data_IF_578981076628
#
_entry.id   IF_578981076628
#
_cell.length_a   1.000
_cell.length_b   1.000
_cell.length_c   1.000
_cell.angle_alpha   90.00
_cell.angle_beta   90.00
_cell.angle_gamma   90.00
#
_symmetry.space_group_name_H-M   'P 1'
#
loop_
_entity.id
_entity.type
_entity.pdbx_description
1 polymer ?
#
# COMPACT_ATOMS: atom_id res chain seq x y z
N UNK A 1 -1.45 -13.43 0.42
CA UNK A 1 -0.67 -13.06 0.37
C UNK A 1 0.31 -12.43 1.13
N UNK A 2 1.47 -12.19 0.76
CA UNK A 2 2.41 -11.72 1.43
C UNK A 2 3.09 -10.03 1.14
N UNK A 3 4.04 -9.95 1.75
CA UNK A 3 4.36 -8.24 1.31
C UNK A 3 5.57 -7.93 2.20
N UNK A 4 6.89 -7.30 1.73
CA UNK A 4 8.29 -7.50 2.29
C UNK A 4 8.52 -5.51 1.45
N UNK A 5 9.00 -4.56 3.05
CA UNK A 5 9.55 -3.63 2.76
C UNK A 5 10.59 -3.60 3.41
N UNK A 6 11.83 -2.74 2.53
CA UNK A 6 12.70 -2.06 3.56
C UNK A 6 12.78 -0.47 3.62
N UNK A 7 13.35 -0.22 4.65
CA UNK A 7 13.28 0.61 4.89
C UNK A 7 14.89 1.08 5.52
N UNK A 8 15.56 2.30 4.91
CA UNK A 8 16.84 3.76 5.25
C UNK A 8 16.28 4.31 5.72
N UNK A 9 16.70 4.45 7.38
CA UNK A 9 15.79 6.18 7.66
C UNK A 9 17.25 6.67 8.41
N UNK A 10 18.46 6.33 7.96
CA UNK A 10 19.82 6.53 9.23
C UNK A 10 19.78 5.99 10.48
N UNK A 11 19.23 7.20 11.54
CA UNK A 11 19.70 6.56 13.52
C UNK A 11 18.58 5.83 13.45
N UNK A 12 18.53 4.46 13.86
CA UNK A 12 16.99 3.97 14.39
C UNK A 12 16.32 4.11 15.59
N UNK A 13 16.06 5.45 15.68
CA UNK A 13 15.97 6.27 17.47
C UNK A 13 14.69 4.90 18.02
N UNK A 14 13.85 4.27 17.34
CA UNK A 14 12.78 3.64 18.34
C UNK A 14 12.30 2.78 17.12
N UNK A 15 13.10 1.63 16.49
CA UNK A 15 12.82 0.22 16.08
C UNK A 15 11.26 -0.09 15.82
N UNK A 16 10.57 -0.58 17.09
CA UNK A 16 9.48 -1.15 16.61
C UNK A 16 8.00 0.16 16.21
N UNK A 17 8.54 1.57 16.73
CA UNK A 17 7.69 2.17 15.86
C UNK A 17 8.00 2.46 14.41
N UNK A 18 9.41 2.52 13.84
CA UNK A 18 9.45 2.27 12.74
C UNK A 18 8.73 1.22 12.08
N UNK A 19 9.09 -0.44 12.12
CA UNK A 19 8.16 -1.50 12.23
C UNK A 19 7.00 -0.66 11.98
N UNK A 20 6.36 -0.50 12.84
CA UNK A 20 5.03 0.06 13.04
C UNK A 20 4.33 0.68 11.98
N UNK A 21 5.26 1.66 11.79
CA UNK A 21 5.01 2.45 10.37
C UNK A 21 5.08 2.06 8.62
N UNK A 22 6.09 1.18 9.22
CA UNK A 22 6.30 0.59 7.80
C UNK A 22 4.84 -0.38 7.51
N UNK A 23 4.70 -1.16 8.51
CA UNK A 23 3.56 -2.12 8.48
C UNK A 23 1.97 -1.27 8.31
N UNK A 24 1.71 0.26 8.71
CA UNK A 24 0.69 1.19 8.68
C UNK A 24 0.61 1.42 7.11
N UNK A 25 1.51 1.82 6.58
CA UNK A 25 2.11 2.30 5.25
C UNK A 25 1.73 1.30 4.22
N UNK A 26 2.11 0.13 4.13
CA UNK A 26 1.80 -1.03 3.55
C UNK A 26 -0.01 -1.22 3.56
N UNK A 27 -0.50 -1.30 4.94
CA UNK A 27 -2.19 -1.09 4.70
C UNK A 27 -2.65 -0.10 4.40
N UNK A 28 -2.26 0.96 4.43
CA UNK A 28 -2.52 2.39 3.58
C UNK A 28 -2.48 2.26 2.46
N UNK A 29 -1.47 2.01 1.56
CA UNK A 29 -1.01 1.29 0.09
C UNK A 29 -1.65 1.04 -0.07
N UNK A 30 -1.93 -0.47 0.55
CA UNK A 30 -2.99 -1.10 -0.54
C UNK A 30 -4.30 -1.25 -0.42
N UNK A 31 -5.03 -0.21 0.69
CA UNK A 31 -6.00 0.31 0.66
C UNK A 31 -6.54 1.39 -0.16
N UNK A 32 -5.77 1.99 -0.68
CA UNK A 32 -5.75 3.05 -1.57
C UNK A 32 -5.14 2.61 -3.05
N UNK A 33 -4.82 1.49 -3.33
CA UNK A 33 -4.31 0.77 -4.64
C UNK A 33 -5.86 0.32 -4.88
N UNK A 34 -6.32 -0.50 -4.15
CA UNK A 34 -7.35 -1.71 -4.23
C UNK A 34 -8.38 -0.64 -4.42
N UNK A 35 -9.07 0.05 -3.38
CA UNK A 35 -10.45 0.76 -3.23
C UNK A 35 -10.49 2.18 -2.98
N UNK A 36 -9.86 2.83 -2.77
CA UNK A 36 -9.55 4.44 -2.05
C UNK A 36 -9.76 4.88 -2.99
N UNK A 37 -10.69 4.90 -3.82
CA UNK A 37 -11.38 6.37 -4.69
C UNK A 37 -12.67 6.93 -3.96
N UNK A 38 -12.53 8.73 -4.25
CA UNK A 38 -13.31 9.25 -4.21
C UNK A 38 -13.77 9.83 -5.22
N UNK A 39 -15.29 9.81 -5.70
CA UNK A 39 -16.25 10.37 -6.78
C UNK A 39 -16.91 11.29 -6.23
N UNK A 40 -17.00 12.19 -7.46
CA UNK A 40 -17.93 13.49 -7.32
C UNK A 40 -18.98 13.43 -7.99
N UNK A 41 -20.08 13.65 -7.64
CA UNK A 41 -21.40 13.92 -8.45
C UNK A 41 -22.04 15.57 -7.80
N UNK A 42 -22.42 16.21 -8.85
CA UNK A 42 -23.25 17.72 -8.40
C UNK A 42 -22.15 18.72 -7.89
N UNK A 43 -20.85 18.44 -7.77
CA UNK A 43 -19.71 19.30 -7.10
C UNK A 43 -19.51 18.52 -5.28
N UNK A 44 -20.51 17.46 -5.01
CA UNK A 44 -20.33 17.11 -3.75
C UNK A 44 -19.71 15.73 -4.08
N UNK A 45 -18.86 15.13 -3.07
CA UNK A 45 -18.50 13.70 -2.74
C UNK A 45 -19.42 12.92 -2.79
N UNK A 46 -19.38 11.77 -3.36
CA UNK A 46 -20.66 10.47 -3.18
C UNK A 46 -20.27 10.11 -1.75
N UNK A 47 -18.98 9.38 -1.69
CA UNK A 47 -18.47 8.52 -0.49
C UNK A 47 -18.61 9.43 1.17
N UNK A 48 -19.47 8.86 2.07
CA UNK A 48 -19.99 9.56 3.16
C UNK A 48 -19.30 8.87 4.22
N UNK A 49 -19.10 7.68 4.10
CA UNK A 49 -18.71 6.94 5.54
C UNK A 49 -17.71 5.57 4.93
N UNK A 50 -17.58 4.23 5.57
CA UNK A 50 -16.91 3.81 5.65
C UNK A 50 -17.17 2.11 5.19
N UNK A 51 -18.69 2.47 4.64
CA UNK A 51 -19.21 1.15 3.92
C UNK A 51 -19.39 1.67 2.53
N UNK A 52 -19.14 2.85 1.87
CA UNK A 52 -19.08 3.49 0.46
C UNK A 52 -17.94 3.50 0.23
N UNK A 53 -16.91 4.10 1.66
CA UNK A 53 -15.39 4.32 1.17
C UNK A 53 -14.27 2.98 1.68
N UNK A 54 -14.65 2.28 1.18
CA UNK A 54 -13.91 0.69 1.83
C UNK A 54 -12.62 0.83 2.12
N UNK A 55 -11.83 0.98 3.31
CA UNK A 55 -10.41 0.98 4.08
C UNK A 55 -10.05 -0.73 4.31
N UNK A 56 -9.12 -0.62 3.75
CA UNK A 56 -8.64 -2.59 3.60
C UNK A 56 -8.95 -3.21 5.28
N UNK A 57 -9.67 -4.38 5.15
CA UNK A 57 -9.81 -4.71 6.22
C UNK A 57 -8.98 -6.65 6.36
N UNK A 58 -9.07 -6.63 7.67
CA UNK A 58 -8.01 -8.35 8.42
C UNK A 58 -7.80 -8.92 7.34
N UNK A 59 -9.10 -9.27 6.88
CA UNK A 59 -9.31 -10.35 5.95
C UNK A 59 -8.70 -10.38 4.61
N UNK A 60 -8.42 -9.21 4.00
CA UNK A 60 -7.75 -8.56 3.05
C UNK A 60 -6.24 -8.27 3.06
N UNK A 61 -5.71 -8.16 3.91
CA UNK A 61 -4.40 -8.01 4.75
C UNK A 61 -3.47 -9.07 4.20
N UNK A 62 -2.32 -8.61 4.16
CA UNK A 62 -1.21 -9.42 3.67
C UNK A 62 -1.11 -10.94 5.31
N UNK A 63 -1.29 -12.05 5.18
CA UNK A 63 -1.06 -13.33 6.12
C UNK A 63 0.13 -12.66 6.44
N UNK A 64 1.20 -12.55 6.03
CA UNK A 64 2.79 -11.86 6.42
C UNK A 64 3.12 -10.73 5.98
N UNK A 65 3.55 -9.82 6.96
CA UNK A 65 4.42 -8.35 6.39
C UNK A 65 5.50 -8.81 7.08
N UNK A 66 6.79 -8.33 6.28
CA UNK A 66 8.31 -8.33 6.53
C UNK A 66 8.64 -7.02 6.71
N UNK A 67 9.03 -6.46 7.76
CA UNK A 67 9.94 -5.10 7.77
C UNK A 67 11.30 -5.42 7.73
N UNK A 68 12.00 -4.95 6.83
CA UNK A 68 13.42 -5.08 6.76
C UNK A 68 13.86 -3.16 7.07
N UNK A 69 14.66 -3.57 8.71
CA UNK A 69 15.21 -1.98 8.85
C UNK A 69 16.63 -2.01 8.08
N UNK A 70 16.91 -1.08 7.17
CA UNK A 70 18.55 -1.45 6.60
C UNK A 70 19.57 -0.48 7.62
N UNK A 71 20.48 -0.57 7.61
CA UNK A 71 21.55 0.15 8.29
C UNK A 71 21.28 0.24 10.22
N UNK A 72 22.15 0.63 11.08
CA UNK A 72 21.54 0.72 12.32
C UNK A 72 22.97 1.92 12.68
N UNK A 73 23.24 3.05 12.08
CA UNK A 73 24.28 3.75 12.64
C UNK A 73 23.48 4.96 13.30
N UNK A 74 24.12 5.39 14.14
CA UNK A 74 23.24 6.26 15.06
C UNK A 74 24.52 7.56 15.08
N UNK A 75 25.29 7.64 14.09
CA UNK A 75 25.74 8.71 13.85
C UNK A 75 25.62 9.44 12.40
N UNK A 76 24.48 8.32 11.70
CA UNK A 76 23.81 9.13 10.78
C UNK A 76 22.74 10.10 11.16
N UNK A 77 22.49 11.16 10.40
CA UNK A 77 20.80 11.74 10.35
C UNK A 77 19.95 10.75 10.25
N UNK A 78 19.25 11.43 11.43
CA UNK A 78 17.52 10.60 11.61
C UNK A 78 16.69 11.15 10.44
N UNK A 79 16.43 10.05 9.75
CA UNK A 79 15.21 10.11 8.29
C UNK A 79 14.01 10.70 8.90
N UNK A 80 13.07 10.84 8.10
CA UNK A 80 11.45 10.89 7.99
C UNK A 80 10.96 9.16 8.09
N UNK A 81 10.27 8.16 8.94
CA UNK A 81 9.63 7.26 8.88
C UNK A 81 8.13 7.15 8.47
N UNK A 82 7.35 8.65 8.82
CA UNK A 82 6.01 8.82 8.30
C UNK A 82 5.46 8.50 7.22
N UNK A 83 6.11 8.93 5.99
CA UNK A 83 5.45 8.77 4.77
C UNK A 83 6.43 8.05 3.34
N UNK A 84 7.63 7.56 3.82
CA UNK A 84 8.16 6.85 2.94
C UNK A 84 8.61 5.73 2.22
N UNK A 85 7.32 4.68 3.59
CA UNK A 85 6.85 3.15 3.36
C UNK A 85 5.66 3.31 2.49
N UNK A 86 4.64 4.51 2.08
CA UNK A 86 3.81 4.71 1.47
C UNK A 86 3.62 4.17 -0.33
N UNK A 87 4.87 5.57 -1.06
CA UNK A 87 4.58 5.59 -1.79
C UNK A 87 4.87 3.91 -2.78
N UNK A 88 5.81 3.07 -2.54
CA UNK A 88 6.40 1.91 -3.17
C UNK A 88 5.05 0.89 -3.12
N UNK A 89 4.04 1.12 -2.65
CA UNK A 89 2.78 -0.45 -2.02
C UNK A 89 2.47 -0.39 -3.09
N UNK A 90 1.99 0.49 -4.09
CA UNK A 90 1.08 0.55 -5.20
C UNK A 90 1.38 0.03 -5.95
N UNK A 91 2.52 0.71 -6.81
CA UNK A 91 3.74 -0.11 -8.04
C UNK A 91 4.09 -1.20 -7.92
N UNK A 92 4.62 -1.84 -6.93
CA UNK A 92 4.73 -2.94 -6.18
C UNK A 92 3.94 -4.25 -6.40
N UNK A 93 2.77 -4.01 -5.99
CA UNK A 93 1.28 -4.53 -6.07
C UNK A 93 0.86 -3.99 -7.65
N UNK A 94 0.90 -4.02 -7.93
CA UNK A 94 0.34 -3.07 -9.48
C UNK A 94 1.73 -4.57 -10.66
N UNK A 95 2.78 -4.22 -10.15
CA UNK A 95 3.88 -4.99 -10.69
C UNK A 95 3.94 -6.51 -10.61
N UNK A 96 3.13 -7.08 -8.84
CA UNK A 96 3.36 -8.13 -8.85
C UNK A 96 1.81 -9.15 -9.47
N UNK A 97 0.89 -8.18 -9.68
CA UNK A 97 -0.50 -8.50 -10.65
C UNK A 97 0.21 -8.32 -12.12
N UNK A 98 0.97 -7.90 -12.48
CA UNK A 98 1.58 -8.29 -14.06
C UNK A 98 2.46 -9.50 -14.15
N UNK A 99 3.26 -9.53 -13.40
CA UNK A 99 4.00 -10.86 -13.16
C UNK A 99 3.05 -11.80 -13.26
N UNK A 100 2.04 -12.00 -12.50
CA UNK A 100 1.34 -12.97 -12.37
C UNK A 100 -0.13 -12.98 -13.26
N UNK A 101 -0.12 -11.70 -14.17
CA UNK A 101 -1.38 -11.75 -15.07
C UNK A 101 -0.88 -11.46 -16.70
N UNK A 102 -0.23 -10.51 -16.38
CA UNK A 102 0.47 -10.56 -17.92
C UNK A 102 -0.03 -9.02 -18.02
N UNK A 103 -0.79 -8.47 -17.07
CA UNK A 103 -1.49 -7.13 -17.57
C UNK A 103 -0.92 -5.74 -16.63
N UNK A 104 -0.93 -4.89 -17.62
CA UNK A 104 -0.24 -3.44 -16.67
C UNK A 104 -1.56 -2.59 -16.34
N UNK A 105 -1.91 -2.56 -14.79
CA UNK A 105 -2.72 -1.62 -14.23
C UNK A 105 -2.02 -0.15 -14.76
N UNK A 106 -2.17 0.57 -15.03
CA UNK A 106 -2.11 2.64 -14.93
C UNK A 106 -3.09 3.37 -14.41
N UNK A 107 -4.18 2.53 -14.07
CA UNK A 107 -5.41 3.66 -12.89
C UNK A 107 -5.23 2.83 -12.10
N UNK A 108 -5.26 3.72 -10.70
CA UNK A 108 -5.92 3.52 -9.47
C UNK A 108 -7.17 4.11 -9.76
N UNK A 109 -7.92 3.15 -8.37
CA UNK A 109 -7.94 1.81 -7.87
C UNK A 109 -7.85 0.85 -8.62
N UNK A 110 -7.31 -0.53 -8.58
CA UNK A 110 -7.66 -1.61 -8.95
C UNK A 110 -9.24 -1.74 -9.51
N UNK A 111 -9.88 -1.95 -8.63
CA UNK A 111 -11.34 -2.54 -8.74
C UNK A 111 -11.50 -3.56 -9.55
N UNK A 112 -12.59 -3.32 -10.00
CA UNK A 112 -12.67 -4.69 -11.35
C UNK A 112 -12.03 -4.62 -12.63
N UNK A 113 -11.04 -3.85 -12.70
CA UNK A 113 -10.11 -3.95 -14.12
C UNK A 113 -9.69 -4.95 -14.23
N UNK A 114 -9.66 -6.11 -13.23
CA UNK A 114 -8.82 -7.76 -13.41
C UNK A 114 -10.04 -8.70 -13.86
N UNK A 115 -11.44 -8.03 -13.63
CA UNK A 115 -12.35 -9.07 -13.85
C UNK A 115 -12.48 -8.88 -15.29
N UNK A 116 -12.79 -7.70 -16.36
CA UNK A 116 -13.07 -7.68 -17.69
C UNK A 116 -12.21 -9.07 -18.16
N UNK A 117 -10.89 -8.88 -17.99
CA UNK A 117 -9.76 -10.43 -18.12
C UNK A 117 -10.20 -11.54 -18.65
N UNK A 118 -10.56 -11.68 -17.54
CA UNK A 118 -11.12 -13.50 -16.77
C UNK A 118 -12.11 -13.89 -18.08
N UNK A 119 -13.08 -13.29 -18.17
CA UNK A 119 -13.95 -12.90 -19.17
C UNK A 119 -13.60 -13.63 -20.64
N UNK A 120 -12.58 -13.08 -21.42
CA UNK A 120 -12.33 -13.12 -22.44
C UNK A 120 -10.84 -13.76 -22.89
N UNK A 121 -11.13 -15.32 -22.06
CA UNK A 121 -10.22 -16.55 -22.14
C UNK A 121 -10.92 -17.48 -21.97
#
# INVERSE_FOLDING_TARGET
>A
HKADIAIDCGAQINPDRIRAQMEGAVMMGLSLAQTGEISFKKGAVEQGSFDDFPVLRIDAAPRQLTVHLVGQDLASPPGGVGEPGLPPVAPALCNAIFAATGRRIRNLPIKDQLTTALKAG
#
